data_IF_649024480439
#
_entry.id   IF_649024480439
#
_cell.length_a   1.000
_cell.length_b   1.000
_cell.length_c   1.000
_cell.angle_alpha   90.00
_cell.angle_beta   90.00
_cell.angle_gamma   90.00
#
_symmetry.space_group_name_H-M   'P 1'
#
loop_
_entity.id
_entity.type
_entity.pdbx_description
1 polymer ?
#
# COMPACT_ATOMS: atom_id res chain seq x y z
N UNK A 1 -17.81 4.19 -4.08
CA UNK A 1 -17.47 4.87 -2.86
C UNK A 1 -17.44 3.70 -1.94
N UNK A 2 -16.74 3.93 -1.17
CA UNK A 2 -16.90 2.84 0.34
C UNK A 2 -17.73 3.38 1.80
N UNK A 3 -18.89 3.49 1.95
CA UNK A 3 -19.55 3.57 2.91
C UNK A 3 -18.72 3.06 4.58
N UNK A 4 -18.23 4.37 5.37
CA UNK A 4 -17.33 3.74 6.86
C UNK A 4 -17.99 4.20 7.85
N UNK A 5 -18.94 2.91 8.26
CA UNK A 5 -19.41 3.68 10.10
C UNK A 5 -18.60 2.88 11.00
N UNK A 6 -18.37 3.80 12.01
CA UNK A 6 -17.65 3.06 13.21
C UNK A 6 -18.96 3.07 14.15
N UNK A 7 -18.77 1.93 15.12
CA UNK A 7 -19.95 2.11 16.09
C UNK A 7 -19.34 2.04 17.64
N UNK A 8 -19.88 1.66 18.69
CA UNK A 8 -18.83 1.81 19.92
C UNK A 8 -18.22 0.80 20.08
N UNK A 9 -16.97 0.69 20.74
CA UNK A 9 -16.08 0.05 20.99
C UNK A 9 -17.05 -1.18 22.13
N UNK A 10 -16.24 -2.47 21.92
CA UNK A 10 -16.75 -3.62 22.23
C UNK A 10 -15.63 -4.72 22.60
N UNK A 11 -16.58 -5.64 23.65
CA UNK A 11 -15.20 -6.92 23.75
C UNK A 11 -15.45 -7.68 22.38
N UNK A 12 -14.17 -8.47 21.91
CA UNK A 12 -14.15 -9.32 20.44
C UNK A 12 -15.20 -10.66 21.26
N UNK A 13 -15.74 -11.27 21.13
CA UNK A 13 -16.92 -12.11 21.03
C UNK A 13 -15.86 -13.79 20.42
N UNK A 14 -16.03 -14.46 21.34
CA UNK A 14 -15.59 -15.45 20.04
C UNK A 14 -16.01 -16.17 19.13
N UNK A 15 -15.70 -16.31 17.85
CA UNK A 15 -16.16 -17.10 16.83
C UNK A 15 -16.39 -18.16 16.51
N UNK A 16 -17.37 -18.96 16.63
CA UNK A 16 -17.25 -20.50 16.59
C UNK A 16 -17.13 -20.66 14.98
N UNK A 17 -16.93 -20.00 13.87
CA UNK A 17 -16.18 -20.84 12.60
C UNK A 17 -15.35 -20.59 12.56
N UNK A 18 -14.12 -21.18 11.82
CA UNK A 18 -12.96 -21.77 11.37
C UNK A 18 -12.74 -20.45 10.30
N UNK A 19 -11.43 -19.43 10.30
CA UNK A 19 -11.01 -18.31 9.68
C UNK A 19 -10.93 -19.14 8.08
N UNK A 20 -11.41 -18.51 6.83
CA UNK A 20 -10.93 -19.57 5.45
C UNK A 20 -9.77 -19.25 5.12
N UNK A 21 -9.23 -17.62 5.80
CA UNK A 21 -7.53 -17.22 5.99
C UNK A 21 -6.83 -16.53 7.01
N UNK A 22 -5.70 -16.69 7.13
CA UNK A 22 -5.09 -16.16 8.31
C UNK A 22 -4.08 -15.08 7.66
N UNK A 23 -3.90 -14.40 8.20
CA UNK A 23 -2.42 -13.48 7.76
C UNK A 23 -1.55 -13.34 9.05
N UNK A 24 -0.45 -14.06 8.72
CA UNK A 24 0.37 -14.04 9.93
C UNK A 24 1.42 -13.48 9.62
N UNK A 25 2.03 -12.29 10.47
CA UNK A 25 3.22 -12.15 10.83
C UNK A 25 4.37 -13.05 10.42
N UNK A 26 5.42 -12.43 10.39
CA UNK A 26 7.06 -13.08 10.37
C UNK A 26 7.20 -13.84 11.44
N UNK A 27 7.15 -13.22 12.49
CA UNK A 27 7.04 -13.94 13.82
C UNK A 27 6.34 -15.46 14.83
N UNK A 28 5.36 -15.40 14.20
CA UNK A 28 4.09 -16.58 13.67
C UNK A 28 2.69 -15.73 14.50
N UNK A 29 2.82 -14.27 14.67
CA UNK A 29 1.47 -13.75 15.06
C UNK A 29 0.45 -13.32 14.25
N UNK A 30 -0.67 -14.63 14.31
CA UNK A 30 -2.11 -14.26 13.74
C UNK A 30 -2.18 -12.27 13.81
N UNK A 31 -1.90 -11.59 12.76
CA UNK A 31 -2.57 -10.63 11.65
C UNK A 31 -3.88 -9.83 11.76
N UNK A 32 -3.99 -10.66 10.78
CA UNK A 32 -5.89 -10.80 10.56
C UNK A 32 -6.30 -11.81 10.13
N UNK A 33 -7.08 -12.48 10.80
CA UNK A 33 -8.19 -13.63 10.24
C UNK A 33 -9.80 -12.90 9.56
N UNK A 34 -9.93 -14.01 8.88
CA UNK A 34 -10.90 -13.30 7.64
C UNK A 34 -12.08 -14.76 7.14
N UNK A 35 -12.93 -13.98 8.12
CA UNK A 35 -14.12 -15.00 7.66
C UNK A 35 -15.51 -14.78 6.88
N UNK A 36 -15.99 -15.90 6.56
CA UNK A 36 -17.50 -15.02 5.74
C UNK A 36 -18.50 -15.35 7.04
N UNK A 37 -19.43 -14.15 6.13
CA UNK A 37 -20.53 -14.42 6.75
C UNK A 37 -21.82 -14.46 6.15
N UNK A 38 -23.08 -14.23 6.18
CA UNK A 38 -24.41 -14.19 5.37
C UNK A 38 -24.41 -12.75 4.81
N UNK A 39 -23.77 -11.52 5.02
CA UNK A 39 -23.74 -10.78 4.88
C UNK A 39 -22.77 -10.36 4.01
N UNK A 40 -21.64 -10.93 3.72
CA UNK A 40 -20.20 -10.55 3.53
C UNK A 40 -19.10 -11.28 4.40
N UNK A 41 -18.26 -10.19 4.94
CA UNK A 41 -17.11 -11.09 5.30
C UNK A 41 -16.88 -10.35 7.22
N UNK A 42 -16.05 -10.69 7.56
CA UNK A 42 -15.99 -9.75 8.81
C UNK A 42 -14.20 -10.74 8.51
N UNK A 43 -13.49 -9.30 8.88
CA UNK A 43 -11.95 -9.07 9.39
C UNK A 43 -11.63 -8.82 10.79
N UNK A 44 -10.97 -9.93 11.38
CA UNK A 44 -10.52 -9.70 12.77
C UNK A 44 -9.42 -9.07 13.09
N UNK A 45 -9.12 -8.16 13.41
CA UNK A 45 -7.86 -8.05 13.39
C UNK A 45 -8.23 -8.28 15.56
N UNK A 46 -6.87 -9.16 16.12
CA UNK A 46 -7.25 -9.19 17.37
C UNK A 46 -6.99 -8.32 18.46
N UNK A 47 -7.24 -7.60 19.34
CA UNK A 47 -7.52 -7.00 20.28
C UNK A 47 -7.31 -5.74 20.06
N UNK A 48 -7.81 -5.37 18.33
CA UNK A 48 -7.82 -3.99 17.98
C UNK A 48 -9.19 -3.90 17.31
N UNK A 49 -9.54 -4.50 16.46
CA UNK A 49 -10.64 -4.22 15.78
C UNK A 49 -11.42 -5.45 15.00
N UNK A 50 -12.94 -5.36 15.16
CA UNK A 50 -13.24 -6.24 13.63
C UNK A 50 -14.18 -5.86 13.34
N UNK A 51 -13.96 -5.84 11.70
CA UNK A 51 -14.73 -5.32 10.39
C UNK A 51 -15.74 -6.00 9.51
N UNK A 52 -16.77 -5.39 9.61
CA UNK A 52 -17.79 -6.44 8.98
C UNK A 52 -17.96 -5.28 7.01
N UNK A 53 -17.55 -6.55 6.37
CA UNK A 53 -17.70 -5.95 4.69
C UNK A 53 -18.89 -6.57 4.22
N UNK A 54 -19.32 -5.41 3.38
CA UNK A 54 -20.74 -5.79 2.80
C UNK A 54 -19.77 -6.74 1.55
N UNK A 55 -21.03 -7.97 1.34
CA UNK A 55 -20.34 -8.84 -0.31
C UNK A 55 -19.98 -8.37 -1.15
N UNK A 56 -20.24 -6.96 -1.44
CA UNK A 56 -19.87 -5.96 -2.83
C UNK A 56 -19.12 -4.99 -2.29
N UNK A 57 -18.53 -5.16 -1.12
CA UNK A 57 -17.23 -4.38 -0.56
C UNK A 57 -17.57 -2.85 -0.86
N UNK A 58 -18.93 -2.41 -0.28
CA UNK A 58 -19.38 -0.96 -0.51
C UNK A 58 -20.10 -0.32 0.68
N UNK A 59 -20.16 -1.22 1.72
CA UNK A 59 -20.52 -1.07 3.25
C UNK A 59 -19.26 -1.60 4.10
N UNK A 60 -19.13 -1.00 4.93
CA UNK A 60 -17.72 -1.56 5.77
C UNK A 60 -18.30 -0.69 7.62
N UNK A 61 -18.15 -1.79 8.47
CA UNK A 61 -18.60 -1.70 9.94
C UNK A 61 -16.92 -1.76 10.56
N UNK A 62 -17.10 -0.84 11.44
CA UNK A 62 -16.08 -1.14 11.96
C UNK A 62 -16.29 -0.93 13.70
N UNK A 63 -16.14 -1.56 14.20
CA UNK A 63 -16.13 -2.36 15.54
C UNK A 63 -14.93 -2.84 16.76
N UNK A 64 -14.20 -1.10 17.06
CA UNK A 64 -13.20 -1.21 17.68
C UNK A 64 -12.93 -1.91 19.02
N UNK A 65 -11.76 -3.18 19.47
CA UNK A 65 -11.95 -3.36 20.84
C UNK A 65 -11.73 -2.45 21.64
N UNK A 66 -12.43 -2.83 23.16
CA UNK A 66 -12.10 -2.18 24.20
C UNK A 66 -10.57 -1.77 24.30
N UNK A 67 -10.59 -0.12 24.33
CA UNK A 67 -9.29 0.57 24.81
C UNK A 67 -8.71 0.88 23.28
N UNK A 68 -9.36 0.49 22.00
CA UNK A 68 -8.47 1.18 20.80
C UNK A 68 -8.66 2.47 20.45
N UNK A 69 -7.73 3.07 20.23
CA UNK A 69 -7.85 4.42 19.63
C UNK A 69 -8.53 4.55 18.18
N UNK A 70 -9.06 5.65 17.89
CA UNK A 70 -9.51 5.88 16.75
C UNK A 70 -8.52 6.44 15.21
N UNK A 71 -7.80 6.29 15.96
CA UNK A 71 -6.35 6.85 14.73
C UNK A 71 -5.94 5.39 14.52
N UNK A 72 -6.16 4.35 15.47
CA UNK A 72 -5.64 2.84 14.96
C UNK A 72 -6.90 2.22 14.10
N UNK A 73 -8.10 2.11 14.71
CA UNK A 73 -9.06 2.01 13.74
C UNK A 73 -9.27 2.28 11.82
N UNK A 74 -8.99 4.10 12.31
CA UNK A 74 -9.18 4.59 10.69
C UNK A 74 -8.12 4.16 10.22
N UNK A 75 -6.56 3.88 10.57
CA UNK A 75 -5.39 3.51 9.96
C UNK A 75 -5.74 1.65 9.22
N UNK A 76 -6.24 0.87 10.21
CA UNK A 76 -6.51 -0.24 9.69
C UNK A 76 -7.55 -0.58 8.42
N UNK A 77 -8.72 0.63 8.84
CA UNK A 77 -9.78 0.72 7.70
C UNK A 77 -9.21 1.59 6.13
N UNK A 78 -8.01 1.70 6.53
CA UNK A 78 -7.15 2.66 5.19
C UNK A 78 -6.55 1.90 4.68
N UNK A 79 -5.58 1.39 5.20
CA UNK A 79 -4.65 0.69 4.18
C UNK A 79 -4.58 -0.98 4.52
N UNK A 80 -5.70 -1.62 5.02
CA UNK A 80 -5.63 -3.14 5.19
C UNK A 80 -7.38 -3.39 4.84
N UNK A 81 -8.51 -2.49 5.07
CA UNK A 81 -9.55 -2.64 4.75
C UNK A 81 -10.37 -2.12 3.51
N UNK A 82 -9.66 -0.88 3.35
CA UNK A 82 -10.58 -0.61 1.99
C UNK A 82 -10.02 -0.83 0.98
N UNK A 83 -8.67 -1.23 0.87
CA UNK A 83 -8.48 -1.97 -0.63
C UNK A 83 -8.58 -3.02 -0.68
N UNK A 84 -8.75 -3.84 -0.01
CA UNK A 84 -9.85 -5.04 0.44
C UNK A 84 -11.15 -5.14 -0.29
N UNK A 85 -12.15 -4.35 0.41
CA UNK A 85 -13.37 -3.82 0.05
C UNK A 85 -12.96 -2.90 -1.22
N UNK A 86 -12.24 -2.72 -2.11
CA UNK A 86 -12.36 -1.98 -3.97
C UNK A 86 -12.07 -3.54 -4.32
N UNK A 87 -11.26 -4.39 -3.82
CA UNK A 87 -10.87 -5.60 -4.79
C UNK A 87 -12.13 -6.65 -5.05
N UNK A 88 -13.40 -6.58 -3.57
CA UNK A 88 -14.84 -6.64 -4.27
C UNK A 88 -15.77 -6.50 -5.40
N UNK A 89 -15.29 -4.45 -5.34
CA UNK A 89 -16.01 -3.77 -6.57
C UNK A 89 -14.99 -4.26 -7.72
N UNK A 90 -14.29 -5.01 -7.71
CA UNK A 90 -13.56 -5.15 -9.43
C UNK A 90 -12.53 -3.42 -9.35
N UNK A 91 -12.37 -3.02 -8.07
CA UNK A 91 -10.99 -1.95 -8.44
C UNK A 91 -9.80 -2.44 -7.97
N UNK A 92 -8.64 -2.29 -8.80
CA UNK A 92 -7.33 -2.82 -8.33
C UNK A 92 -6.52 -1.63 -7.13
N UNK A 93 -6.10 -2.56 -5.80
CA UNK A 93 -5.37 -1.82 -5.03
C UNK A 93 -3.75 -2.91 -5.04
N UNK A 94 -2.98 -1.94 -4.91
CA UNK A 94 -2.02 -2.27 -4.83
C UNK A 94 -0.87 -2.09 -3.03
N UNK A 95 -0.12 -2.97 -2.78
CA UNK A 95 0.83 -2.33 -1.94
C UNK A 95 2.12 -1.51 -1.98
N UNK A 96 1.84 -0.47 -2.66
CA UNK A 96 2.45 0.27 -2.93
C UNK A 96 2.30 1.68 -2.51
N UNK A 97 4.07 2.28 -2.21
CA UNK A 97 3.99 3.81 -2.51
C UNK A 97 4.30 4.57 -3.90
N UNK A 98 3.64 5.60 -3.87
CA UNK A 98 3.80 6.40 -5.05
C UNK A 98 4.36 8.21 -4.98
N UNK A 99 5.01 8.22 -5.83
CA UNK A 99 5.68 9.54 -5.80
C UNK A 99 5.27 10.42 -7.12
N UNK A 100 5.44 11.33 -7.68
CA UNK A 100 5.68 12.18 -8.89
C UNK A 100 6.80 12.15 -9.26
N UNK A 101 7.22 11.99 -10.43
CA UNK A 101 8.89 12.04 -11.17
C UNK A 101 8.07 12.64 -12.57
N UNK A 102 8.71 14.18 -12.87
CA UNK A 102 8.62 14.24 -14.73
C UNK A 102 7.27 14.32 -14.82
N UNK A 103 6.41 14.82 -13.79
CA UNK A 103 4.72 14.87 -14.53
C UNK A 103 4.32 13.81 -14.52
N UNK A 104 4.61 12.71 -13.72
CA UNK A 104 4.18 11.32 -13.99
C UNK A 104 4.05 10.94 -12.48
N UNK A 105 3.39 9.43 -12.02
CA UNK A 105 3.62 8.49 -11.07
C UNK A 105 4.61 7.88 -10.98
N UNK A 106 5.66 7.24 -10.22
CA UNK A 106 6.26 5.96 -9.92
C UNK A 106 5.56 5.51 -8.61
N UNK A 107 5.80 4.48 -8.60
CA UNK A 107 5.16 3.08 -7.95
C UNK A 107 6.14 2.50 -7.13
N UNK A 108 6.70 2.35 -6.48
CA UNK A 108 7.35 1.21 -5.48
C UNK A 108 6.82 0.09 -5.08
N UNK A 109 6.99 -0.92 -5.67
CA UNK A 109 5.87 -2.24 -5.37
C UNK A 109 7.38 -3.04 -4.25
N UNK A 110 6.50 -4.28 -3.64
CA UNK A 110 7.59 -5.44 -3.18
C UNK A 110 6.88 -5.46 -1.53
N UNK A 111 7.80 -6.61 -0.99
CA UNK A 111 7.09 -6.81 0.08
C UNK A 111 7.41 -6.23 1.18
N UNK A 112 6.62 -6.63 2.44
CA UNK A 112 6.91 -5.49 3.65
C UNK A 112 8.26 -5.32 4.17
N UNK A 113 8.74 -4.25 4.77
CA UNK A 113 10.31 -4.37 5.11
C UNK A 113 11.24 -4.06 3.73
N UNK A 114 10.86 -3.73 2.53
CA UNK A 114 11.93 -3.67 1.56
C UNK A 114 11.76 -1.99 1.12
N UNK A 115 11.73 -1.44 2.19
CA UNK A 115 12.13 -0.03 1.85
C UNK A 115 10.87 1.43 0.93
N UNK A 116 10.09 0.46 0.48
CA UNK A 116 9.23 1.50 0.01
C UNK A 116 8.89 2.53 0.08
N UNK A 117 7.72 2.81 1.36
CA UNK A 117 7.89 3.99 2.61
C UNK A 117 9.17 5.07 2.45
N UNK A 118 10.42 4.29 2.57
CA UNK A 118 11.26 4.81 3.16
C UNK A 118 12.20 5.94 1.79
N UNK A 119 11.80 5.21 0.84
CA UNK A 119 12.26 4.96 -0.56
C UNK A 119 11.42 6.96 -0.94
N UNK A 120 10.16 6.35 -1.03
CA UNK A 120 8.61 7.14 -1.46
C UNK A 120 9.27 8.58 -0.42
N UNK A 121 9.45 8.87 0.93
CA UNK A 121 9.95 9.39 1.67
C UNK A 121 10.87 10.56 1.35
N UNK A 122 12.21 9.43 0.75
CA UNK A 122 13.34 10.36 0.34
C UNK A 122 12.96 11.11 -1.03
N UNK A 123 11.87 10.68 -1.81
CA UNK A 123 11.76 11.74 -2.78
C UNK A 123 10.90 12.87 -2.60
N UNK A 124 9.68 12.39 -1.57
CA UNK A 124 8.97 13.31 -0.80
C UNK A 124 10.04 14.58 -0.28
N UNK A 125 10.76 14.37 0.67
CA UNK A 125 11.92 15.39 1.11
C UNK A 125 12.66 15.72 0.46
N UNK A 126 12.84 15.68 -1.01
CA UNK A 126 13.33 15.98 -2.01
C UNK A 126 13.00 17.16 -2.62
N UNK A 127 11.42 17.26 -2.30
CA UNK A 127 10.45 18.59 -2.81
C UNK A 127 9.28 17.15 -4.25
N UNK A 128 9.39 15.99 -4.09
CA UNK A 128 8.83 15.31 -5.09
C UNK A 128 7.27 15.32 -4.51
N UNK A 129 6.19 15.29 -5.00
CA UNK A 129 5.15 15.04 -4.59
C UNK A 129 4.75 13.69 -4.36
N UNK A 130 3.90 13.72 -3.14
CA UNK A 130 3.47 11.79 -3.14
C UNK A 130 1.48 11.92 -2.74
N UNK A 131 1.66 10.63 -3.64
CA UNK A 131 0.39 10.16 -3.62
C UNK A 131 -0.63 9.31 -2.63
N UNK A 132 0.43 8.52 -2.35
CA UNK A 132 -0.15 7.58 -1.16
C UNK A 132 0.84 6.53 -1.31
N UNK A 133 0.76 6.00 0.46
CA UNK A 133 1.72 5.32 0.77
C UNK A 133 0.85 3.92 1.38
N UNK A 134 1.43 2.21 1.16
CA UNK A 134 0.88 1.38 1.79
C UNK A 134 -0.69 1.09 0.69
N UNK A 135 -1.02 1.99 -0.13
CA UNK A 135 -2.58 1.21 -0.77
C UNK A 135 -2.22 2.37 -1.96
N UNK A 136 -1.75 1.48 -3.22
CA UNK A 136 -1.85 2.13 -4.06
C UNK A 136 -3.22 1.82 -5.17
N UNK A 137 -4.39 2.65 -5.71
CA UNK A 137 -5.79 2.38 -6.03
C UNK A 137 -5.00 2.70 -7.79
N UNK A 138 -5.72 1.72 -8.74
CA UNK A 138 -5.02 1.88 -10.38
C UNK A 138 -6.61 2.22 -10.89
N UNK A 139 -6.77 3.52 -11.63
CA UNK A 139 -8.09 3.52 -12.12
C UNK A 139 -7.95 3.48 -13.87
N UNK A 140 -8.43 2.73 -14.60
CA UNK A 140 -7.81 2.94 -16.18
C UNK A 140 -8.63 3.84 -16.98
N UNK A 141 -8.01 4.64 -17.51
CA UNK A 141 -8.70 6.07 -18.55
C UNK A 141 -8.44 6.11 -19.70
N UNK A 142 -8.97 6.18 -20.43
CA UNK A 142 -8.71 6.85 -21.84
C UNK A 142 -7.25 6.00 -22.56
N UNK A 143 -7.37 4.56 -21.94
CA UNK A 143 -6.53 3.46 -22.25
C UNK A 143 -5.02 3.81 -21.58
N UNK A 144 -4.60 4.20 -20.52
CA UNK A 144 -3.81 4.53 -19.15
C UNK A 144 -4.26 4.10 -18.12
N UNK A 145 -3.35 3.87 -17.35
CA UNK A 145 -3.42 3.68 -15.60
C UNK A 145 -3.37 5.37 -14.89
N UNK A 146 -3.81 5.20 -14.12
CA UNK A 146 -4.27 6.57 -13.50
C UNK A 146 -3.72 6.26 -11.59
N UNK A 147 -3.05 6.57 -10.78
CA UNK A 147 -2.79 6.24 -9.79
C UNK A 147 -3.75 7.54 -8.88
N UNK A 148 -4.84 6.92 -8.15
CA UNK A 148 -5.48 7.54 -7.40
C UNK A 148 -4.53 8.05 -6.05
N UNK A 149 -5.03 9.55 -6.19
CA UNK A 149 -4.54 9.91 -4.34
C UNK A 149 -5.01 8.75 -3.13
N UNK A 150 -4.56 8.89 -2.14
CA UNK A 150 -5.42 8.35 -0.75
C UNK A 150 -5.05 9.38 0.24
N UNK A 151 -4.72 8.69 1.12
CA UNK A 151 -4.69 9.52 2.85
C UNK A 151 -3.17 10.25 2.52
N UNK A 152 -2.99 11.62 3.11
CA UNK A 152 -2.11 12.56 2.66
C UNK A 152 -1.26 12.23 3.71
N UNK A 153 -0.42 10.73 4.40
CA UNK A 153 0.87 10.61 5.18
C UNK A 153 1.48 9.30 4.23
N UNK A 154 2.88 9.95 5.21
CA UNK A 154 3.30 8.68 4.98
C UNK A 154 4.07 8.07 6.29
N UNK A 155 4.36 6.52 6.21
CA UNK A 155 4.38 5.81 8.02
C UNK A 155 6.07 5.62 7.55
N UNK A 156 7.04 5.85 8.56
CA UNK A 156 8.47 5.30 8.76
C UNK A 156 8.33 4.84 10.04
N UNK A 157 9.90 3.74 9.90
CA UNK A 157 9.79 3.38 11.21
C UNK A 157 11.29 4.51 11.62
N UNK A 158 11.24 5.21 12.86
CA UNK A 158 12.25 5.86 13.93
C UNK A 158 13.34 5.37 13.42
N UNK A 159 13.84 4.62 12.56
CA UNK A 159 15.32 4.70 12.18
C UNK A 159 15.17 5.43 10.79
N UNK A 160 13.91 5.57 10.14
CA UNK A 160 14.23 5.78 8.49
C UNK A 160 13.54 7.52 8.87
N UNK A 161 12.65 7.95 10.02
CA UNK A 161 12.72 8.94 10.42
C UNK A 161 13.79 10.10 11.06
N UNK A 162 14.83 9.35 11.87
CA UNK A 162 15.85 9.74 12.33
C UNK A 162 17.14 10.17 11.19
N UNK A 163 17.36 9.02 9.81
CA UNK A 163 18.26 8.80 9.37
C UNK A 163 17.56 10.58 7.90
N UNK A 164 16.03 10.47 7.58
CA UNK A 164 15.86 11.21 6.82
C UNK A 164 15.22 12.87 7.20
N UNK A 165 14.68 12.35 8.04
CA UNK A 165 14.51 14.15 8.65
C UNK A 165 14.95 14.91 9.93
N UNK A 166 15.92 14.00 10.72
CA UNK A 166 16.13 14.76 12.20
C UNK A 166 14.78 14.54 13.19
N UNK A 167 15.86 14.83 14.11
CA UNK A 167 14.23 15.04 15.29
C UNK A 167 13.58 16.00 15.55
N UNK A 168 13.13 17.43 14.53
CA UNK A 168 12.86 18.17 14.33
C UNK A 168 11.49 18.17 14.01
N UNK A 169 10.81 17.36 13.39
CA UNK A 169 9.59 17.68 12.09
C UNK A 169 8.72 15.88 12.56
N UNK A 170 8.33 15.66 13.78
CA UNK A 170 7.50 14.81 13.73
C UNK A 170 6.40 15.46 14.73
N UNK A 171 5.06 15.51 13.80
CA UNK A 171 3.63 15.02 14.28
C UNK A 171 3.61 14.12 14.25
N UNK A 172 3.52 13.37 15.32
CA UNK A 172 3.59 11.63 15.75
C UNK A 172 2.27 11.40 16.12
N UNK A 173 0.89 10.88 15.46
CA UNK A 173 -0.17 10.23 16.17
C UNK A 173 0.84 8.59 15.53
N UNK A 174 0.95 8.43 16.69
CA UNK A 174 1.36 6.65 16.69
C UNK A 174 -0.01 6.02 16.70
N UNK A 175 0.08 4.96 15.90
CA UNK A 175 -1.13 4.04 16.54
C UNK A 175 -0.77 3.11 17.15
N UNK A 176 -1.86 2.00 18.01
CA UNK A 176 -1.14 1.27 19.07
C UNK A 176 -0.52 0.05 19.17
N UNK A 177 -0.58 -0.28 17.50
CA UNK A 177 0.13 -1.82 17.66
C UNK A 177 1.49 -1.31 16.76
N UNK A 178 1.90 -0.21 16.10
CA UNK A 178 2.98 -0.01 15.38
C UNK A 178 3.78 1.25 15.89
N UNK A 179 5.69 1.10 16.03
CA UNK A 179 6.00 1.77 16.22
C UNK A 179 6.38 2.88 15.13
N UNK A 180 5.92 3.11 13.73
CA UNK A 180 5.92 3.63 12.78
C UNK A 180 5.42 5.24 13.14
N UNK A 181 6.16 5.40 13.10
CA UNK A 181 5.96 7.53 13.08
C UNK A 181 5.23 7.96 11.66
N UNK A 182 4.29 8.89 12.13
CA UNK A 182 3.28 9.26 10.33
C UNK A 182 3.68 10.39 10.39
N UNK A 183 3.72 10.57 9.06
CA UNK A 183 4.48 11.99 8.57
C UNK A 183 3.36 12.53 7.75
N UNK A 184 2.54 13.59 8.17
CA UNK A 184 1.01 14.35 7.44
C UNK A 184 2.04 15.27 6.35
N UNK A 185 1.18 15.43 5.26
CA UNK A 185 1.64 16.56 4.18
C UNK A 185 1.31 17.43 5.41
N UNK A 186 1.94 18.72 4.43
CA UNK A 186 2.39 19.79 5.33
C UNK A 186 3.01 21.05 4.65
N UNK A 187 3.79 21.76 5.16
CA UNK A 187 4.72 22.50 5.10
C UNK A 187 6.08 22.13 4.38
N UNK A 188 6.51 20.72 4.63
CA UNK A 188 7.05 19.92 4.42
C UNK A 188 7.21 19.22 3.09
N UNK A 189 5.92 18.31 2.94
CA UNK A 189 5.87 17.15 2.31
C UNK A 189 4.83 18.03 1.53
N UNK A 190 4.51 17.65 0.04
CA UNK A 190 3.86 18.28 -0.53
C UNK A 190 2.94 16.37 -1.13
N UNK A 191 1.56 16.54 -1.28
CA UNK A 191 0.72 15.66 -1.24
C UNK A 191 -0.24 15.98 -2.93
N UNK A 192 -0.27 15.20 -3.52
CA UNK A 192 -0.91 15.40 -4.94
C UNK A 192 -2.12 14.71 -4.76
N UNK A 193 -3.34 15.51 -4.92
CA UNK A 193 -4.49 14.94 -4.37
C UNK A 193 -5.47 14.87 -5.87
N UNK A 194 -4.54 14.93 -7.38
CA UNK A 194 -5.29 14.27 -8.40
C UNK A 194 -4.98 13.51 -8.54
N UNK A 195 -5.66 12.84 -9.40
CA UNK A 195 -5.04 11.52 -10.29
C UNK A 195 -4.08 11.63 -11.08
N UNK A 196 -2.97 10.91 -11.25
CA UNK A 196 -1.56 11.13 -12.06
C UNK A 196 -1.45 9.95 -12.78
N UNK A 197 -1.13 10.00 -14.31
CA UNK A 197 -0.42 9.04 -14.89
C UNK A 197 0.60 7.92 -14.55
N UNK A 198 0.21 7.06 -14.62
CA UNK A 198 1.34 5.89 -14.14
C UNK A 198 2.43 5.82 -15.02
N UNK A 199 3.78 6.28 -15.05
CA UNK A 199 4.60 6.53 -15.85
C UNK A 199 5.85 4.94 -15.49
N UNK A 200 5.62 4.60 -14.70
CA UNK A 200 6.39 3.40 -14.11
C UNK A 200 6.27 2.74 -13.20
N UNK A 201 6.49 1.67 -12.80
CA UNK A 201 6.68 1.00 -11.68
C UNK A 201 7.99 0.30 -11.33
N UNK A 202 7.88 0.20 -9.78
CA UNK A 202 9.61 -0.32 -9.54
C UNK A 202 9.70 -1.20 -8.65
N UNK A 203 9.69 -2.43 -9.07
CA UNK A 203 9.52 -3.96 -7.70
C UNK A 203 11.34 -3.71 -7.03
N UNK A 204 11.11 -3.16 -5.17
CA UNK A 204 12.13 -3.36 -5.12
C UNK A 204 12.30 -5.11 -4.42
N UNK A 205 13.53 -5.48 -5.11
CA UNK A 205 14.39 -6.58 -4.89
C UNK A 205 15.03 -6.82 -3.43
N UNK A 206 15.26 -7.60 -3.65
CA UNK A 206 16.29 -8.27 -2.00
C UNK A 206 18.09 -8.13 -2.48
N UNK A 207 18.39 -8.05 -3.51
CA UNK A 207 19.35 -7.98 -3.94
C UNK A 207 20.43 -6.81 -3.37
N UNK A 208 21.56 -6.69 -3.01
CA UNK A 208 22.15 -5.92 -2.83
C UNK A 208 23.63 -5.82 -3.44
N UNK A 209 23.79 -5.04 -5.06
CA UNK A 209 24.30 -4.96 -5.79
C UNK A 209 25.78 -4.22 -4.72
N UNK A 210 26.33 -4.21 -6.00
CA UNK A 210 27.75 -2.77 -5.33
C UNK A 210 27.09 -1.61 -5.81
N UNK A 211 26.51 -1.36 -6.55
CA UNK A 211 25.62 -0.28 -7.20
C UNK A 211 24.07 0.08 -7.23
N UNK A 212 23.31 0.33 -8.33
CA UNK A 212 22.15 0.66 -8.54
C UNK A 212 21.89 -0.39 -9.70
N UNK A 213 21.10 -1.02 -9.45
CA UNK A 213 20.56 -1.94 -10.62
C UNK A 213 19.37 -1.86 -11.31
N UNK A 214 18.76 -1.55 -12.09
CA UNK A 214 17.18 -0.99 -13.06
C UNK A 214 17.47 -2.17 -13.97
N UNK A 215 16.66 -3.13 -13.63
CA UNK A 215 16.17 -4.06 -15.27
C UNK A 215 14.75 -4.14 -15.64
N UNK A 216 14.53 -4.25 -16.57
CA UNK A 216 12.70 -4.57 -17.61
C UNK A 216 12.72 -5.63 -17.03
N UNK A 217 11.54 -5.88 -16.22
CA UNK A 217 10.73 -6.76 -15.96
C UNK A 217 10.06 -7.32 -17.15
N UNK A 218 9.52 -8.35 -17.73
CA UNK A 218 8.98 -8.74 -19.12
C UNK A 218 7.68 -10.38 -18.36
N UNK A 219 7.23 -10.26 -19.35
CA UNK A 219 6.05 -11.57 -19.51
C UNK A 219 5.51 -12.00 -18.25
N UNK A 220 5.74 -12.99 -17.61
CA UNK A 220 5.14 -13.72 -16.25
C UNK A 220 5.83 -12.78 -15.21
N UNK A 221 6.58 -12.71 -15.36
CA UNK A 221 7.81 -12.03 -14.00
C UNK A 221 7.38 -10.50 -13.56
N UNK A 222 7.22 -10.01 -14.80
CA UNK A 222 6.40 -8.16 -14.53
C UNK A 222 5.14 -8.52 -14.41
N UNK A 223 3.91 -9.27 -15.02
CA UNK A 223 2.49 -9.93 -13.98
C UNK A 223 2.42 -10.18 -12.84
N UNK A 224 3.47 -11.19 -12.29
CA UNK A 224 3.46 -12.15 -11.03
C UNK A 224 3.62 -10.60 -10.11
N UNK A 225 5.13 -10.09 -10.39
CA UNK A 225 5.06 -8.49 -9.36
C UNK A 225 3.94 -7.91 -9.01
N UNK A 226 2.41 -7.62 -9.80
CA UNK A 226 1.57 -6.80 -9.55
C UNK A 226 0.57 -7.57 -8.96
N UNK A 227 0.45 -9.15 -9.41
CA UNK A 227 -0.40 -9.87 -8.31
C UNK A 227 0.35 -10.14 -7.37
N UNK A 228 1.48 -10.60 -7.00
CA UNK A 228 1.85 -10.53 -5.62
C UNK A 228 1.38 -9.57 -4.48
N UNK A 229 1.56 -8.43 -5.04
CA UNK A 229 1.63 -7.21 -4.57
C UNK A 229 0.06 -6.23 -4.50
N UNK A 230 -0.96 -7.10 -4.75
CA UNK A 230 -2.18 -7.02 -4.93
C UNK A 230 -3.22 -7.01 -3.59
N UNK A 231 -4.23 -6.76 -3.09
CA UNK A 231 -5.37 -7.00 -2.59
C UNK A 231 -6.35 -7.34 -2.71
N UNK A 232 -6.56 -8.79 -2.28
CA UNK A 232 -7.51 -9.34 -2.71
C UNK A 232 -8.27 -10.42 -1.25
N UNK A 233 -9.86 -9.61 -1.65
CA UNK A 233 -9.97 -10.24 -0.21
C UNK A 233 -10.47 -11.59 0.14
N UNK A 234 -10.72 -11.76 -0.64
CA UNK A 234 -11.29 -13.75 -0.99
C UNK A 234 -10.61 -14.46 -2.07
N UNK A 235 -9.28 -15.26 -1.47
CA UNK A 235 -8.50 -15.85 -2.74
C UNK A 235 -9.01 -17.39 -2.88
N UNK A 236 -10.21 -17.64 -2.26
CA UNK A 236 -11.11 -18.68 -2.68
C UNK A 236 -11.96 -18.34 -3.52
N UNK A 237 -12.59 -17.34 -3.68
CA UNK A 237 -13.58 -17.11 -4.55
C UNK A 237 -12.76 -17.00 -6.02
N UNK A 238 -13.08 -18.06 -6.80
CA UNK A 238 -12.80 -18.25 -8.33
C UNK A 238 -12.72 -17.17 -9.27
N UNK A 239 -14.34 -16.83 -9.62
CA UNK A 239 -14.48 -15.73 -10.10
C UNK A 239 -13.89 -14.35 -9.75
N UNK A 240 -13.69 -13.64 -8.17
CA UNK A 240 -13.06 -12.87 -8.08
C UNK A 240 -11.75 -13.11 -8.49
N UNK A 241 -11.09 -14.03 -8.24
CA UNK A 241 -9.65 -14.45 -8.31
C UNK A 241 -9.15 -14.12 -10.29
N UNK A 242 -10.60 -14.78 -10.94
CA UNK A 242 -9.93 -14.87 -12.45
C UNK A 242 -10.02 -13.79 -13.14
N UNK A 243 -11.11 -12.59 -12.22
CA UNK A 243 -11.40 -11.35 -12.92
C UNK A 243 -10.18 -10.24 -12.11
N UNK A 244 -9.39 -10.82 -11.10
CA UNK A 244 -8.18 -10.16 -10.71
C UNK A 244 -6.72 -10.57 -11.61
N UNK A 245 -7.06 -11.51 -11.68
CA UNK A 245 -5.88 -12.17 -12.76
C UNK A 245 -6.04 -11.44 -13.90
N UNK A 246 -7.03 -11.10 -14.69
CA UNK A 246 -7.18 -10.52 -15.73
C UNK A 246 -6.94 -9.21 -15.96
N UNK A 247 -7.07 -8.69 -14.62
CA UNK A 247 -6.92 -7.30 -14.31
C UNK A 247 -5.47 -6.77 -14.08
N UNK A 248 -4.86 -7.83 -13.37
CA UNK A 248 -3.58 -7.41 -13.64
C UNK A 248 -2.35 -7.85 -13.91
N UNK A 249 -2.94 -8.21 -15.02
CA UNK A 249 -2.93 -8.62 -16.52
C UNK A 249 -2.79 -7.72 -17.65
N UNK A 250 -3.56 -6.77 -17.75
CA UNK A 250 -4.46 -5.73 -18.37
C UNK A 250 -3.19 -4.49 -17.61
N UNK A 251 -3.34 -4.20 -16.60
CA UNK A 251 -2.13 -3.32 -15.62
C UNK A 251 -0.69 -3.50 -16.57
N UNK A 252 -0.38 -4.62 -16.05
CA UNK A 252 0.71 -5.23 -15.66
C UNK A 252 1.46 -4.97 -17.28
N UNK A 253 0.27 -5.31 -18.52
CA UNK A 253 0.60 -4.76 -19.99
C UNK A 253 0.93 -3.28 -20.02
N UNK A 254 0.32 -2.35 -19.48
CA UNK A 254 0.07 -0.87 -19.55
C UNK A 254 1.39 -0.32 -18.82
N UNK A 255 1.63 -0.48 -18.09
CA UNK A 255 2.74 0.24 -16.94
C UNK A 255 4.17 -0.76 -16.97
N UNK A 256 4.98 0.12 -17.50
CA UNK A 256 6.69 -0.15 -17.66
C UNK A 256 7.27 -0.71 -16.33
N UNK A 257 7.20 -1.63 -15.97
CA UNK A 257 7.51 -2.69 -14.71
C UNK A 257 9.09 -2.91 -14.61
N UNK A 258 10.17 -2.63 -13.54
CA UNK A 258 11.77 -2.70 -13.52
C UNK A 258 11.97 -3.28 -12.09
N UNK A 259 12.31 -3.84 -12.17
CA UNK A 259 13.38 -4.23 -10.99
C UNK A 259 13.95 -3.02 -10.33
N UNK A 260 14.45 -2.95 -8.87
CA UNK A 260 15.47 -1.91 -8.71
C UNK A 260 15.94 -2.68 -7.72
N UNK A 261 16.95 -2.59 -7.42
CA UNK A 261 18.07 -3.47 -6.75
C UNK A 261 19.31 -2.28 -6.11
N UNK A 262 19.33 -2.28 -4.88
CA UNK A 262 20.49 -1.20 -4.24
C UNK A 262 20.88 -1.63 -3.05
N UNK A 263 22.10 -1.18 -2.89
CA UNK A 263 22.08 -1.64 -1.02
C UNK A 263 21.76 -0.80 0.17
N UNK A 264 20.81 -1.50 0.77
CA UNK A 264 19.73 -0.78 1.92
C UNK A 264 20.11 0.11 2.47
N UNK A 265 20.84 1.49 2.09
CA UNK A 265 21.78 2.16 3.34
C UNK A 265 20.76 3.49 2.86
N UNK A 266 20.54 4.36 3.65
CA UNK A 266 20.27 6.11 3.73
C UNK A 266 21.25 6.58 3.17
N UNK A 267 22.39 6.33 2.92
CA UNK A 267 23.07 7.05 2.12
C UNK A 267 23.06 7.46 0.68
N UNK A 268 22.57 5.70 0.48
CA UNK A 268 22.90 5.68 -1.19
C UNK A 268 20.99 6.20 -1.86
N UNK A 269 20.55 6.52 -1.06
CA UNK A 269 19.06 7.24 -1.36
C UNK A 269 18.83 8.09 -2.17
N UNK A 270 19.95 9.11 -2.20
CA UNK A 270 20.08 10.19 -3.09
C UNK A 270 20.60 10.12 -4.74
N UNK A 271 21.37 8.60 -4.55
CA UNK A 271 21.60 8.34 -5.91
C UNK A 271 20.78 7.59 -6.30
N UNK A 272 19.70 6.58 -5.81
CA UNK A 272 18.77 5.97 -5.92
C UNK A 272 17.85 6.64 -6.45
N UNK A 273 17.14 7.96 -6.26
CA UNK A 273 16.54 8.79 -6.23
C UNK A 273 16.65 9.37 -7.83
N UNK A 274 18.46 9.72 -8.05
CA UNK A 274 18.58 10.16 -8.91
C UNK A 274 18.26 9.17 -10.59
N UNK A 275 18.90 7.88 -9.87
CA UNK A 275 19.21 6.86 -11.28
C UNK A 275 17.38 6.42 -11.97
N UNK A 276 16.54 6.55 -10.67
CA UNK A 276 15.15 6.78 -10.69
C UNK A 276 14.73 7.57 -11.42
N UNK A 277 15.19 8.58 -11.09
CA UNK A 277 14.77 10.27 -12.36
C UNK A 277 15.17 9.78 -13.70
N UNK A 278 16.31 9.40 -13.63
CA UNK A 278 17.04 9.57 -14.88
C UNK A 278 16.29 8.11 -15.80
N UNK A 279 16.49 7.33 -15.52
CA UNK A 279 15.57 5.96 -15.77
C UNK A 279 14.03 6.66 -16.45
N UNK A 280 13.52 7.04 -15.68
CA UNK A 280 11.93 7.58 -16.01
C UNK A 280 11.82 8.90 -17.33
N UNK A 281 12.95 9.50 -17.05
CA UNK A 281 13.32 10.60 -17.84
C UNK A 281 13.33 9.92 -19.30
N UNK A 282 14.44 8.92 -19.44
CA UNK A 282 14.48 8.14 -20.86
C UNK A 282 13.15 7.40 -21.06
N UNK A 283 12.18 6.53 -20.28
CA UNK A 283 10.93 6.36 -20.97
C UNK A 283 10.00 7.22 -21.62
N UNK A 284 10.11 8.83 -21.45
CA UNK A 284 9.17 9.95 -21.89
C UNK A 284 10.04 10.46 -23.25
N UNK A 285 11.49 10.48 -23.53
CA UNK A 285 12.04 10.85 -25.06
C UNK A 285 12.06 9.91 -26.49
#
# INVERSE_FOLDING_TARGET
MIRLTTVSERMQASIESTPFHNYVLGDGTVWTEFYRSDAGYLLRFPDLADFEVSADGTEVIAHPAKGTDSATVEHLYLNQIAPLALSRQGQPAFHASVVTVSGGAVAFLGKAGMGKSTLAASFAIAGAAFLTDDSLVIEERDGGCFALSSHPSLRLWQDSVDALIGSEIVDSTQVSYSSKARLLAGQTLTHSKEPVSVHAAFVLGGEEPEGIAIECLSGNERHMSWVMNSFLLDIEDRELLAEHFDWTHRISGKVPTFSLDYARKYSTLPQVRQAVIDHVISLTN
#
